data_IF_215497085803
#
_entry.id   IF_215497085803
#
_cell.length_a   1.000
_cell.length_b   1.000
_cell.length_c   1.000
_cell.angle_alpha   90.00
_cell.angle_beta   90.00
_cell.angle_gamma   90.00
#
_symmetry.space_group_name_H-M   'P 1'
#
loop_
_entity.id
_entity.type
_entity.pdbx_description
1 polymer ?
#
# COMPACT_ATOMS: atom_id res chain seq x y z
N UNK A 1 11.58 -7.24 -5.44
CA UNK A 1 10.55 -5.44 -4.43
C UNK A 1 11.41 -6.05 -3.28
N UNK A 2 11.72 -4.68 -2.56
CA UNK A 2 11.61 -4.54 -1.06
C UNK A 2 10.36 -3.43 -0.43
N UNK A 3 9.81 -3.62 0.41
CA UNK A 3 8.87 -2.25 1.12
C UNK A 3 10.08 -1.86 1.65
N UNK A 4 10.31 -0.08 1.86
CA UNK A 4 11.11 0.38 2.33
C UNK A 4 10.22 1.77 3.65
N UNK A 5 9.05 1.71 3.21
CA UNK A 5 8.40 2.60 4.01
C UNK A 5 6.65 2.32 4.00
N UNK A 6 6.22 2.45 4.91
CA UNK A 6 4.20 2.64 5.03
C UNK A 6 4.02 3.94 5.84
N UNK A 7 3.40 4.51 5.21
CA UNK A 7 2.71 6.11 5.68
C UNK A 7 1.07 5.76 5.64
N UNK A 8 0.50 5.82 6.55
CA UNK A 8 -1.19 5.81 7.23
C UNK A 8 -1.77 7.22 7.13
N UNK A 9 -2.49 7.22 7.06
CA UNK A 9 -3.31 8.72 7.10
C UNK A 9 -5.25 8.37 7.47
N UNK A 10 -5.56 8.74 8.50
CA UNK A 10 -6.55 8.67 8.72
C UNK A 10 -7.51 7.38 8.38
N UNK A 11 -6.63 5.46 9.43
CA UNK A 11 -6.92 4.49 8.41
C UNK A 11 -7.39 4.04 9.87
N UNK A 12 -8.00 2.86 10.22
CA UNK A 12 -8.05 2.00 11.70
C UNK A 12 -8.10 3.41 12.69
N UNK A 13 -7.35 2.66 13.27
CA UNK A 13 -6.67 3.24 14.96
C UNK A 13 -5.33 4.25 14.51
N UNK A 14 -4.99 4.32 13.05
CA UNK A 14 -3.94 5.34 12.96
C UNK A 14 -4.60 6.89 12.99
N UNK A 15 -4.25 7.54 13.02
CA UNK A 15 -4.90 9.18 12.45
C UNK A 15 -3.63 9.58 11.36
N UNK A 16 -2.13 9.45 12.12
CA UNK A 16 -0.99 9.69 11.01
C UNK A 16 -0.03 8.65 11.79
N UNK A 17 0.52 7.95 11.00
CA UNK A 17 1.66 7.11 11.24
C UNK A 17 2.65 6.77 10.10
N UNK A 18 4.03 6.94 10.18
CA UNK A 18 5.04 6.45 9.00
C UNK A 18 5.51 5.10 9.73
N UNK A 19 5.95 4.23 8.87
CA UNK A 19 6.82 2.83 9.23
C UNK A 19 8.06 2.50 8.48
N UNK A 20 8.85 2.33 8.98
CA UNK A 20 10.27 2.11 7.98
C UNK A 20 10.49 0.64 7.98
N UNK A 21 11.11 0.44 7.30
CA UNK A 21 11.02 -1.31 7.16
C UNK A 21 12.46 -1.15 7.19
N UNK A 22 13.47 -2.20 7.91
CA UNK A 22 14.80 -2.51 7.01
C UNK A 22 14.83 -4.03 6.28
N UNK A 23 15.75 -4.01 5.83
CA UNK A 23 16.57 -5.40 4.83
C UNK A 23 15.97 -6.53 5.85
N UNK A 24 15.67 -7.69 5.35
CA UNK A 24 15.56 -8.74 6.03
C UNK A 24 14.14 -8.69 6.89
N UNK A 25 14.21 -9.97 7.98
CA UNK A 25 13.05 -10.32 9.21
C UNK A 25 12.54 -8.67 9.79
N UNK A 26 11.35 -8.77 9.58
CA UNK A 26 10.95 -7.25 10.31
C UNK A 26 9.43 -7.89 10.96
N UNK A 27 9.82 -7.83 12.36
CA UNK A 27 8.91 -7.87 13.62
C UNK A 27 7.96 -6.95 14.06
N UNK A 28 6.53 -7.39 13.66
CA UNK A 28 5.58 -6.27 14.06
C UNK A 28 5.22 -6.71 15.12
N UNK A 29 5.24 -5.71 16.85
CA UNK A 29 4.97 -6.49 18.21
C UNK A 29 4.06 -5.25 18.59
N UNK A 30 3.54 -5.81 19.52
CA UNK A 30 2.28 -5.10 20.11
C UNK A 30 1.16 -5.47 20.43
N UNK A 31 0.12 -4.78 21.75
CA UNK A 31 -0.85 -5.54 22.52
C UNK A 31 -1.71 -6.06 21.12
N UNK A 32 -2.96 -6.88 21.39
CA UNK A 32 -4.22 -7.29 20.78
C UNK A 32 -4.87 -5.76 20.67
N UNK A 33 -5.62 -5.77 19.10
CA UNK A 33 -6.06 -4.40 19.29
C UNK A 33 -4.83 -3.37 18.89
N UNK A 34 -3.58 -3.10 18.74
CA UNK A 34 -3.18 -2.06 18.95
C UNK A 34 -2.48 -1.77 16.94
N UNK A 35 -3.46 -2.30 16.19
CA UNK A 35 -3.35 -2.40 15.28
C UNK A 35 -2.66 -3.07 13.81
N UNK A 36 -1.40 -4.12 14.53
CA UNK A 36 -0.83 -4.73 13.87
C UNK A 36 -1.20 -5.46 12.72
N UNK A 37 -2.48 -5.61 12.41
CA UNK A 37 -3.10 -6.23 11.37
C UNK A 37 -3.49 -5.11 10.43
N UNK A 38 -3.94 -4.34 10.67
CA UNK A 38 -3.83 -3.03 9.82
C UNK A 38 -2.97 -2.47 9.03
N UNK A 39 -1.30 -2.80 9.47
CA UNK A 39 -0.12 -2.69 9.05
C UNK A 39 0.21 -3.81 7.84
N UNK A 40 -0.55 -4.35 8.01
CA UNK A 40 -0.23 -5.59 6.74
C UNK A 40 -1.80 -5.46 5.93
N UNK A 41 -2.95 -5.27 6.17
CA UNK A 41 -3.78 -4.67 5.47
C UNK A 41 -3.36 -3.79 4.83
N UNK A 42 -3.09 -2.48 5.09
CA UNK A 42 -2.62 -1.73 4.15
C UNK A 42 -1.85 -1.56 2.98
N UNK A 43 -0.40 -2.67 4.05
CA UNK A 43 0.22 -2.83 2.48
C UNK A 43 -0.91 -3.68 1.43
N UNK A 44 -1.51 -4.70 1.85
CA UNK A 44 -2.76 -5.12 1.03
C UNK A 44 -3.11 -4.79 -0.05
N UNK A 45 -3.89 -3.31 0.61
CA UNK A 45 -4.74 -2.38 0.54
C UNK A 45 -4.20 -1.70 -0.72
N UNK A 46 -2.57 -1.53 -0.78
CA UNK A 46 -1.65 -0.84 -1.26
C UNK A 46 -1.59 -1.15 -2.63
N UNK A 47 -0.75 -2.26 -2.69
CA UNK A 47 -0.10 -2.99 -3.70
C UNK A 47 -1.09 -3.77 -4.31
N UNK A 48 -1.85 -4.92 -3.86
CA UNK A 48 -2.61 -5.92 -4.00
C UNK A 48 -4.12 -5.49 -3.95
N UNK A 49 -4.82 -4.49 -3.94
CA UNK A 49 -6.07 -4.15 -4.14
C UNK A 49 -6.30 -4.85 -3.58
N UNK A 50 -6.70 -5.33 -1.76
CA UNK A 50 -6.99 -6.37 -1.65
C UNK A 50 -7.38 -5.63 0.07
N UNK A 51 -8.80 -5.81 0.63
CA UNK A 51 -8.92 -5.48 1.68
C UNK A 51 -9.77 -6.76 1.60
N UNK A 52 -9.87 -7.19 3.32
CA UNK A 52 -11.22 -7.89 3.87
C UNK A 52 -12.33 -7.58 4.52
N UNK A 53 -12.67 -6.23 4.14
CA UNK A 53 -13.90 -5.58 4.06
C UNK A 53 -13.83 -4.20 3.67
N UNK A 54 -14.84 -3.40 3.46
CA UNK A 54 -15.10 -2.23 2.98
C UNK A 54 -13.97 -1.07 2.80
N UNK A 55 -14.08 -0.36 2.21
CA UNK A 55 -13.23 0.95 2.26
C UNK A 55 -13.68 1.72 3.06
N UNK A 56 -15.07 1.40 3.11
CA UNK A 56 -15.47 2.64 4.47
C UNK A 56 -15.07 2.25 5.50
N UNK A 57 -15.49 1.08 5.75
CA UNK A 57 -14.79 0.05 7.02
C UNK A 57 -13.60 0.21 7.29
N UNK A 58 -12.81 0.62 6.33
CA UNK A 58 -11.01 0.48 6.34
C UNK A 58 -10.83 2.12 7.20
N UNK A 59 -11.21 3.08 6.73
CA UNK A 59 -11.37 4.20 6.94
C UNK A 59 -11.77 4.84 8.29
N UNK A 60 -10.71 5.42 9.38
CA UNK A 60 -11.05 5.60 10.81
C UNK A 60 -12.26 6.47 10.97
N UNK A 61 -12.62 5.59 12.01
CA UNK A 61 -13.95 6.44 12.40
C UNK A 61 -14.33 8.08 12.91
N UNK A 62 -14.95 8.62 12.24
CA UNK A 62 -15.43 9.81 11.97
C UNK A 62 -14.61 10.76 11.18
N UNK A 63 -13.80 9.84 10.09
CA UNK A 63 -12.82 10.33 8.66
C UNK A 63 -13.87 10.06 7.77
N UNK A 64 -13.80 10.91 6.79
CA UNK A 64 -14.33 10.97 5.68
C UNK A 64 -13.41 9.65 4.68
N UNK A 65 -11.97 10.21 5.06
CA UNK A 65 -11.49 9.63 3.96
C UNK A 65 -9.74 8.99 4.54
N UNK A 66 -8.88 8.20 3.94
CA UNK A 66 -8.02 8.03 4.59
C UNK A 66 -6.96 7.92 3.42
N UNK A 67 -5.59 7.87 3.63
CA UNK A 67 -4.85 7.09 3.00
C UNK A 67 -3.41 6.30 3.41
N UNK A 68 -3.11 5.66 2.04
CA UNK A 68 -1.98 4.57 2.38
C UNK A 68 -1.00 5.22 1.60
N UNK A 69 0.46 5.41 1.43
CA UNK A 69 1.65 5.21 1.06
C UNK A 69 2.28 4.16 1.35
N UNK A 70 2.94 3.60 -0.23
CA UNK A 70 3.55 2.68 0.27
C UNK A 70 5.41 2.70 -0.72
N UNK A 71 6.36 3.26 0.01
CA UNK A 71 7.49 3.08 -0.49
C UNK A 71 8.59 1.48 -0.51
N UNK A 72 8.70 1.86 -1.93
CA UNK A 72 9.46 0.11 -2.06
C UNK A 72 10.24 0.20 -3.39
N UNK A 73 11.58 -0.20 -3.61
CA UNK A 73 12.69 -0.29 -4.41
C UNK A 73 11.72 -1.74 -5.29
N UNK A 74 11.63 -1.19 -6.72
CA UNK A 74 11.14 -1.63 -7.70
C UNK A 74 12.13 -3.27 -8.24
N UNK A 75 11.18 -4.44 -8.20
CA UNK A 75 12.08 -5.67 -8.52
C UNK A 75 12.69 -5.42 -9.77
N UNK A 76 12.12 -4.77 -10.39
CA UNK A 76 12.63 -4.38 -12.41
C UNK A 76 13.66 -4.09 -12.42
N UNK A 77 13.46 -2.86 -12.01
CA UNK A 77 14.71 -1.65 -12.30
C UNK A 77 15.62 -0.84 -11.39
N UNK A 78 15.56 -1.56 -10.07
CA UNK A 78 16.10 -1.12 -8.62
C UNK A 78 15.96 0.44 -8.32
N UNK A 79 14.43 0.61 -8.43
CA UNK A 79 14.64 2.05 -8.75
C UNK A 79 13.65 2.25 -6.97
N UNK A 80 13.78 3.45 -6.63
CA UNK A 80 12.61 3.96 -5.57
C UNK A 80 11.02 4.66 -6.51
N UNK A 81 10.14 3.86 -5.53
CA UNK A 81 8.81 4.28 -6.45
C UNK A 81 7.96 4.42 -4.79
N UNK A 82 7.01 5.12 -4.80
CA UNK A 82 5.99 5.46 -3.66
C UNK A 82 4.17 4.95 -4.94
N UNK A 83 3.83 3.96 -4.18
CA UNK A 83 2.21 3.29 -4.66
C UNK A 83 1.47 4.39 -3.40
N UNK A 84 0.45 4.98 -3.71
CA UNK A 84 -0.41 5.69 -2.84
C UNK A 84 -1.78 5.68 -3.33
N UNK A 85 -2.64 5.19 -2.60
CA UNK A 85 -4.23 4.71 -2.49
C UNK A 85 -4.87 5.86 -1.10
N UNK A 86 -5.89 5.92 -1.85
CA UNK A 86 -6.99 6.75 -1.00
C UNK A 86 -8.05 6.37 -1.36
N UNK A 87 -8.71 5.93 0.22
CA UNK A 87 -9.91 5.29 0.68
C UNK A 87 -11.16 6.37 1.13
N UNK A 88 -12.47 5.53 1.22
CA UNK A 88 -13.21 6.71 1.59
C UNK A 88 -14.38 7.46 0.61
N UNK A 89 -14.51 8.70 1.31
CA UNK A 89 -15.54 9.53 0.02
C UNK A 89 -14.47 10.08 -1.09
N UNK A 90 -13.07 9.61 -1.43
CA UNK A 90 -12.32 9.93 -2.06
C UNK A 90 -11.35 8.35 -2.39
N UNK A 91 -11.68 7.89 -3.49
CA UNK A 91 -11.06 6.65 -3.95
C UNK A 91 -9.84 7.69 -4.95
N UNK A 92 -8.99 6.80 -5.21
CA UNK A 92 -7.63 7.22 -5.78
C UNK A 92 -6.45 5.98 -5.97
N UNK A 93 -5.94 5.83 -7.36
CA UNK A 93 -4.40 4.90 -7.28
C UNK A 93 -3.69 5.65 -8.31
N UNK A 94 -2.23 6.11 -7.37
CA UNK A 94 -1.03 6.70 -8.20
C UNK A 94 0.13 5.82 -7.70
N UNK A 95 1.53 5.93 -8.58
CA UNK A 95 2.27 5.67 -8.25
C UNK A 95 3.10 7.08 -8.73
N UNK A 96 3.91 7.63 -7.66
CA UNK A 96 5.09 8.57 -8.03
C UNK A 96 6.13 8.15 -7.77
N UNK A 97 7.02 8.65 -8.99
CA UNK A 97 8.50 8.57 -8.69
C UNK A 97 9.72 9.59 -8.12
N UNK A 98 9.86 9.35 -7.19
CA UNK A 98 10.27 10.14 -6.58
C UNK A 98 11.61 11.15 -6.65
N UNK A 99 12.69 10.19 -8.07
CA UNK A 99 13.36 10.85 -8.75
C UNK A 99 13.17 11.62 -10.14
N UNK A 100 12.04 11.50 -10.76
CA UNK A 100 11.70 12.45 -11.49
C UNK A 100 10.28 13.55 -11.00
N UNK A 101 10.39 13.45 -9.55
CA UNK A 101 9.44 14.48 -9.06
C UNK A 101 7.77 14.22 -9.38
N UNK A 102 7.73 13.33 -10.48
CA UNK A 102 6.20 12.92 -11.14
C UNK A 102 5.47 11.71 -10.55
N UNK A 103 4.03 11.34 -11.21
CA UNK A 103 2.87 10.75 -11.21
C UNK A 103 3.54 9.78 -12.35
N UNK A 104 3.92 8.45 -12.12
CA UNK A 104 4.05 7.71 -13.68
C UNK A 104 2.67 7.30 -14.24
N UNK A 105 1.57 6.94 -13.01
CA UNK A 105 0.63 5.86 -13.37
C UNK A 105 -0.39 6.63 -12.28
N UNK A 106 -1.61 6.76 -12.64
CA UNK A 106 -3.08 7.52 -11.94
C UNK A 106 -4.48 6.48 -12.75
N UNK A 107 -4.94 6.40 -11.70
CA UNK A 107 -6.44 5.56 -11.76
C UNK A 107 -5.95 4.01 -12.09
N UNK A 108 -7.13 2.80 -11.23
CA UNK A 108 -7.08 1.60 -11.00
C UNK A 108 -6.10 1.06 -12.14
N UNK A 109 -6.14 1.25 -13.38
CA UNK A 109 -5.91 0.41 -14.57
C UNK A 109 -4.83 0.19 -14.67
N UNK A 110 -3.92 1.87 -14.74
CA UNK A 110 -2.52 2.26 -15.07
C UNK A 110 -1.51 1.57 -13.99
N UNK A 111 -1.60 1.87 -12.93
CA UNK A 111 -1.34 1.45 -11.60
C UNK A 111 -1.33 0.06 -11.05
N UNK A 112 -1.84 -0.64 -11.28
CA UNK A 112 -2.53 -2.33 -11.45
C UNK A 112 -1.50 -2.84 -12.21
N UNK A 113 -1.47 -2.51 -13.44
CA UNK A 113 -0.65 -2.75 -14.83
C UNK A 113 0.89 -2.37 -14.45
N UNK A 114 1.58 -1.25 -14.02
CA UNK A 114 2.55 -0.41 -13.27
C UNK A 114 3.33 -1.73 -12.05
N UNK A 115 2.32 -2.36 -11.60
CA UNK A 115 2.22 -2.90 -10.14
C UNK A 115 2.59 -4.30 -10.83
N UNK A 116 2.21 -4.88 -11.33
CA UNK A 116 2.08 -6.25 -12.06
C UNK A 116 3.40 -5.92 -13.01
N UNK A 117 4.31 -5.38 -13.72
CA UNK A 117 5.85 -5.43 -13.98
C UNK A 117 6.73 -5.39 -13.18
N UNK A 118 6.50 -3.80 -12.30
CA UNK A 118 7.57 -3.64 -11.45
C UNK A 118 7.37 -4.58 -10.65
N UNK A 119 6.72 -5.66 -9.53
CA UNK A 119 6.52 -6.71 -9.03
C UNK A 119 7.25 -8.05 -9.70
N UNK A 120 7.85 -8.30 -10.60
CA UNK A 120 7.61 -9.14 -11.08
C UNK A 120 7.44 -10.62 -11.04
N UNK A 121 5.56 -10.33 -11.18
CA UNK A 121 5.01 -11.19 -11.05
C UNK A 121 4.56 -11.75 -12.35
N UNK A 122 4.14 -13.05 -12.57
CA UNK A 122 3.41 -13.87 -13.66
C UNK A 122 2.83 -12.55 -13.97
N UNK A 123 2.30 -12.28 -15.28
CA UNK A 123 0.97 -12.18 -15.93
C UNK A 123 -0.73 -12.59 -15.54
N UNK A 124 -0.25 -14.16 -15.14
CA UNK A 124 -1.44 -14.83 -14.65
C UNK A 124 -1.46 -14.55 -13.00
N UNK A 125 -0.22 -14.06 -12.22
CA UNK A 125 -0.45 -14.03 -10.78
C UNK A 125 -1.70 -13.18 -10.30
N UNK A 126 -2.95 -13.25 -10.05
CA UNK A 126 -3.25 -12.54 -9.18
C UNK A 126 -2.72 -11.97 -8.02
N UNK A 127 -2.92 -10.48 -8.01
CA UNK A 127 -2.67 -10.04 -6.67
C UNK A 127 -3.11 -9.79 -5.52
N UNK A 128 -4.53 -9.79 -5.63
CA UNK A 128 -5.51 -10.91 -4.13
C UNK A 128 -4.75 -12.10 -3.81
N UNK A 129 -4.67 -12.69 -4.50
CA UNK A 129 -4.41 -13.81 -4.59
C UNK A 129 -2.84 -14.60 -3.60
N UNK A 130 -1.59 -13.58 -3.97
CA UNK A 130 -0.37 -13.44 -3.39
C UNK A 130 -0.59 -12.80 -2.10
N UNK A 131 -1.47 -12.53 -1.20
CA UNK A 131 -1.93 -11.62 -0.38
C UNK A 131 -2.49 -12.71 0.71
N UNK A 132 -3.26 -13.64 -0.08
CA UNK A 132 -4.00 -14.59 0.77
C UNK A 132 -3.07 -16.27 1.07
N UNK A 133 -2.06 -16.58 -0.05
CA UNK A 133 -1.03 -17.43 0.58
C UNK A 133 -0.21 -17.24 1.39
#
# INVERSE_FOLDING_TARGET
MLITKLELRNVKSYQEQTITFEPGINAICGQNGAGKSTILEAIGFALFDYLPYSQADFVREGEKSGSVAVSLVSGRDDRPYQVIRRCGKSSGYEVFDPALGAILAQNKADVMDWLHEHLKLDESDSLSELFLT
#
